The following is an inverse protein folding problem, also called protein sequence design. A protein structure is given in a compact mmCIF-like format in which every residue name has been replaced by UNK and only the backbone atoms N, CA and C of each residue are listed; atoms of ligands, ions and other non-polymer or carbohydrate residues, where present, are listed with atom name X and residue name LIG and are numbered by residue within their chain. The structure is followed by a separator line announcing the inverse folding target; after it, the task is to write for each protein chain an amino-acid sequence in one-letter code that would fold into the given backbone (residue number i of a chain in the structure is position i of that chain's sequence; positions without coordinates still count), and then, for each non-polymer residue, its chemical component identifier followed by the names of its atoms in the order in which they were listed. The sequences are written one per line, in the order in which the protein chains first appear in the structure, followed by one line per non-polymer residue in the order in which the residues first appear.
data_IF_228222182593
#
_entry.id   IF_228222182593
#
_cell.length_a   1.000
_cell.length_b   1.000
_cell.length_c   1.000
_cell.angle_alpha   90.00
_cell.angle_beta   90.00
_cell.angle_gamma   90.00
#
_symmetry.space_group_name_H-M   'P 1'
#
loop_
_entity.id
_entity.type
_entity.pdbx_description
1 polymer ?
#
# COMPACT_ATOMS: atom_id res chain seq x y z
N UNK A 1 1.98 30.62 7.07
CA UNK A 1 2.59 30.52 5.56
C UNK A 1 3.22 29.31 5.66
N UNK A 2 3.54 28.36 5.04
CA UNK A 2 3.84 27.12 5.00
C UNK A 2 5.26 26.21 5.70
N UNK A 3 6.04 27.28 6.29
CA UNK A 3 7.91 27.10 6.49
C UNK A 3 7.32 25.91 7.90
N UNK A 4 6.41 26.37 8.89
CA UNK A 4 6.05 25.58 10.45
C UNK A 4 5.57 24.66 9.74
N UNK A 5 4.68 24.36 9.33
CA UNK A 5 4.35 22.50 8.72
C UNK A 5 5.35 22.13 7.91
N UNK A 6 6.06 22.28 7.05
CA UNK A 6 6.96 22.13 6.69
C UNK A 6 8.00 21.27 7.27
N UNK A 7 8.68 21.83 8.25
CA UNK A 7 9.57 21.53 9.63
C UNK A 7 9.17 20.88 9.90
N UNK A 8 7.72 21.12 10.68
CA UNK A 8 6.67 19.53 11.33
C UNK A 8 6.63 17.96 10.51
N UNK A 9 6.60 18.42 9.39
CA UNK A 9 6.50 16.71 8.54
C UNK A 9 7.61 16.69 8.49
N UNK A 10 8.94 17.25 8.00
CA UNK A 10 10.42 16.67 7.79
C UNK A 10 10.71 16.56 9.21
N UNK A 11 10.25 16.60 10.65
CA UNK A 11 10.07 16.00 11.59
C UNK A 11 9.76 14.63 11.68
N UNK A 12 8.54 14.57 11.30
CA UNK A 12 7.80 13.18 11.49
C UNK A 12 8.28 12.56 10.61
N UNK A 13 8.91 12.73 9.33
CA UNK A 13 9.54 12.15 8.85
C UNK A 13 10.81 11.22 9.42
N UNK A 14 11.78 11.98 9.92
CA UNK A 14 12.97 11.30 10.46
C UNK A 14 12.49 10.90 11.78
N UNK A 15 11.59 11.19 12.28
CA UNK A 15 11.32 10.07 13.66
C UNK A 15 11.11 9.06 13.33
N UNK A 16 10.17 8.59 12.21
CA UNK A 16 9.55 7.74 11.99
C UNK A 16 10.27 7.03 11.20
N UNK A 17 11.49 7.67 10.46
CA UNK A 17 13.01 6.88 10.01
C UNK A 17 13.65 6.10 11.33
N UNK A 18 13.92 6.48 12.24
CA UNK A 18 14.81 6.45 13.64
C UNK A 18 13.94 5.44 14.14
N UNK A 19 12.21 5.28 14.16
CA UNK A 19 11.57 4.53 14.92
C UNK A 19 11.45 3.09 14.32
N UNK A 20 11.73 3.05 13.00
CA UNK A 20 11.88 1.94 12.35
C UNK A 20 13.14 1.11 12.20
N UNK A 21 14.08 2.01 12.42
CA UNK A 21 15.03 1.53 12.71
C UNK A 21 15.56 0.79 13.99
N UNK A 22 15.00 1.30 15.10
CA UNK A 22 15.08 1.25 16.39
C UNK A 22 14.45 -0.47 16.48
N UNK A 23 12.79 -0.26 16.17
CA UNK A 23 12.13 -1.56 16.24
C UNK A 23 11.98 -2.84 15.71
N UNK A 24 13.04 -2.24 14.52
CA UNK A 24 12.85 -3.05 13.26
C UNK A 24 11.36 -3.72 12.41
N UNK A 25 9.85 -3.28 12.93
CA UNK A 25 8.99 -3.40 12.60
C UNK A 25 8.45 -2.09 11.97
N UNK A 26 7.97 -2.39 10.66
CA UNK A 26 7.23 -1.02 10.08
C UNK A 26 6.10 -0.59 10.01
N UNK A 27 5.31 -0.05 10.72
CA UNK A 27 3.85 0.39 10.99
C UNK A 27 3.42 1.59 9.85
N UNK A 28 2.59 1.71 9.37
CA UNK A 28 1.34 3.05 9.17
C UNK A 28 1.72 3.85 10.18
N UNK A 29 2.14 5.15 10.06
CA UNK A 29 1.97 5.80 10.93
C UNK A 29 1.21 7.38 10.88
N UNK A 30 -0.21 7.66 11.86
CA UNK A 30 -0.50 8.72 10.94
C UNK A 30 -0.11 10.21 11.68
N UNK A 31 0.03 10.72 10.33
CA UNK A 31 0.21 12.43 10.74
C UNK A 31 -1.11 13.14 11.07
N UNK A 32 -0.80 13.34 12.71
CA UNK A 32 -1.88 14.13 13.68
C UNK A 32 -1.23 15.61 13.41
N UNK A 33 -1.79 16.73 12.98
CA UNK A 33 -1.55 17.77 13.34
C UNK A 33 -1.91 18.52 14.69
N UNK A 34 -0.87 19.07 15.12
CA UNK A 34 -1.23 19.48 16.74
C UNK A 34 -1.27 20.88 16.93
N UNK A 35 -1.01 21.01 15.91
CA UNK A 35 -1.41 23.38 15.76
C UNK A 35 -2.04 23.61 14.87
N UNK A 36 -2.84 24.73 14.96
CA UNK A 36 -3.71 25.30 13.95
C UNK A 36 -2.56 25.41 12.59
N UNK A 37 -1.71 25.70 12.64
CA UNK A 37 -0.69 26.11 10.96
C UNK A 37 -1.08 25.07 10.85
N UNK A 38 -0.29 24.02 11.24
CA UNK A 38 -0.61 22.54 10.46
C UNK A 38 -1.79 22.11 10.09
N UNK A 39 -3.09 22.18 11.07
CA UNK A 39 -4.11 21.85 9.88
C UNK A 39 -4.90 22.63 9.17
N UNK A 40 -4.32 24.30 9.39
CA UNK A 40 -4.16 24.81 7.70
C UNK A 40 -3.48 24.13 7.06
N UNK A 41 -2.37 23.49 7.24
CA UNK A 41 -1.15 23.20 6.13
C UNK A 41 -2.22 21.86 5.78
N UNK A 42 -2.52 21.07 6.06
CA UNK A 42 -2.90 19.68 5.70
C UNK A 42 -4.86 19.87 4.94
N UNK A 43 -5.19 21.26 4.96
CA UNK A 43 -6.40 21.60 3.97
C UNK A 43 -5.64 22.57 2.60
N UNK A 44 -4.31 22.73 2.72
CA UNK A 44 -3.85 23.46 1.76
C UNK A 44 -3.18 22.80 1.00
N UNK A 45 -4.21 22.94 -0.52
CA UNK A 45 -3.42 21.92 -1.87
C UNK A 45 -2.11 21.76 -2.24
N UNK A 46 -1.46 22.84 -2.20
CA UNK A 46 -0.26 22.48 -2.41
C UNK A 46 0.39 21.64 -1.51
N UNK A 47 0.18 21.68 -0.09
CA UNK A 47 0.56 21.50 0.80
C UNK A 47 0.38 19.08 0.93
N UNK A 48 -1.24 19.45 0.63
CA UNK A 48 -1.40 17.39 -0.09
C UNK A 48 -0.63 17.08 -1.27
N UNK A 49 -0.34 17.87 -1.97
CA UNK A 49 0.04 17.77 -3.32
C UNK A 49 1.95 17.16 -3.02
N UNK A 50 2.35 18.24 -2.41
CA UNK A 50 3.79 17.75 -1.76
C UNK A 50 3.56 16.34 -0.71
N UNK A 51 2.49 15.93 0.02
CA UNK A 51 2.32 14.92 0.74
C UNK A 51 2.50 13.37 -0.32
N UNK A 52 1.72 13.35 -0.65
CA UNK A 52 1.17 12.75 -2.21
C UNK A 52 2.48 12.22 -3.00
N UNK A 53 3.57 13.21 -3.32
CA UNK A 53 4.72 13.13 -3.73
C UNK A 53 5.85 12.76 -3.01
N UNK A 54 5.77 12.98 -2.22
CA UNK A 54 6.37 12.20 -0.67
C UNK A 54 6.26 10.27 -0.36
N UNK A 55 4.92 10.00 -1.10
CA UNK A 55 4.26 8.60 -1.23
C UNK A 55 3.40 8.43 0.16
N UNK A 56 2.98 9.69 0.78
CA UNK A 56 2.16 9.63 1.92
C UNK A 56 0.48 9.38 1.07
N UNK A 57 0.06 8.58 1.91
CA UNK A 57 -1.66 8.50 1.80
C UNK A 57 -2.52 9.48 2.43
N UNK A 58 -3.52 9.91 1.62
CA UNK A 58 -4.56 10.86 2.10
C UNK A 58 -5.45 9.58 3.29
N UNK A 59 -6.25 10.13 3.84
CA UNK A 59 -7.24 9.56 4.56
C UNK A 59 -8.02 8.54 3.71
N UNK A 60 -8.63 7.37 3.67
CA UNK A 60 -9.30 6.68 2.72
C UNK A 60 -11.14 6.73 2.41
N UNK A 61 -11.64 7.31 3.30
CA UNK A 61 -12.80 7.78 3.60
C UNK A 61 -13.15 8.53 4.95
N UNK A 62 -14.30 9.00 5.00
CA UNK A 62 -15.05 9.90 5.84
C UNK A 62 -14.38 9.42 7.18
N UNK A 63 -14.20 7.65 7.18
CA UNK A 63 -13.51 7.11 8.59
C UNK A 63 -12.54 7.30 8.86
N UNK A 64 -11.49 7.55 8.42
CA UNK A 64 -10.23 8.08 8.29
C UNK A 64 -10.22 9.63 8.15
N UNK A 65 -9.25 10.59 9.56
CA UNK A 65 -8.84 11.54 9.34
C UNK A 65 -7.77 12.14 9.27
N UNK A 66 -6.96 11.27 9.18
CA UNK A 66 -5.44 11.48 9.33
C UNK A 66 -4.80 10.95 8.10
N UNK A 67 -3.97 11.74 7.10
CA UNK A 67 -2.90 11.48 6.61
C UNK A 67 -1.83 10.11 6.96
N UNK A 68 -1.49 9.22 6.47
CA UNK A 68 -0.57 8.09 7.02
C UNK A 68 0.89 8.14 6.16
N UNK A 69 2.07 7.66 6.87
CA UNK A 69 3.14 7.01 6.55
C UNK A 69 3.38 6.13 6.47
N UNK A 70 2.89 5.33 4.94
CA UNK A 70 2.92 3.78 4.62
C UNK A 70 3.92 3.08 5.39
N UNK A 71 3.87 1.93 5.49
CA UNK A 71 4.75 0.89 6.76
C UNK A 71 5.80 0.43 4.79
N UNK A 72 5.23 0.75 4.00
CA UNK A 72 6.21 0.84 2.73
C UNK A 72 7.37 1.02 2.22
N UNK A 73 7.07 2.32 3.05
CA UNK A 73 8.07 3.56 3.06
C UNK A 73 9.60 2.87 3.40
N UNK A 74 10.68 2.95 3.58
CA UNK A 74 12.13 2.59 3.94
C UNK A 74 12.55 3.55 5.01
N UNK A 75 12.88 3.31 5.97
CA UNK A 75 13.88 4.62 6.69
C UNK A 75 14.67 5.54 5.73
N UNK A 76 15.54 5.16 4.61
CA UNK A 76 16.24 5.69 3.62
C UNK A 76 15.25 6.38 2.79
N UNK A 77 14.02 5.86 2.89
CA UNK A 77 12.85 6.59 1.77
C UNK A 77 12.64 7.84 2.44
N UNK A 78 12.43 7.72 3.77
CA UNK A 78 11.46 8.79 4.59
C UNK A 78 12.68 10.38 4.92
N UNK A 79 14.51 9.59 5.15
CA UNK A 79 15.02 10.10 5.42
C UNK A 79 15.51 11.50 3.91
N UNK A 80 15.21 10.63 2.92
CA UNK A 80 15.63 11.36 1.33
C UNK A 80 14.52 12.31 1.15
N UNK A 81 12.98 12.11 2.00
CA UNK A 81 12.12 12.66 1.53
C UNK A 81 11.92 13.79 2.71
N UNK A 82 12.47 13.75 3.82
CA UNK A 82 12.87 14.85 4.78
C UNK A 82 13.83 15.77 3.72
N UNK A 83 14.94 15.46 3.57
CA UNK A 83 16.06 16.08 3.10
C UNK A 83 15.47 17.33 2.09
N UNK A 84 14.61 16.44 1.03
CA UNK A 84 14.32 17.09 -0.11
C UNK A 84 13.33 17.89 0.39
N UNK A 85 12.35 18.22 1.01
CA UNK A 85 11.49 19.27 2.01
C UNK A 85 12.56 20.55 2.13
N UNK A 86 13.86 20.42 2.79
CA UNK A 86 14.80 21.17 3.33
C UNK A 86 15.08 21.69 2.34
N UNK A 87 15.41 21.54 0.91
CA UNK A 87 15.73 21.81 -0.22
C UNK A 87 15.55 22.83 -0.94
N UNK A 88 14.10 22.73 -0.76
CA UNK A 88 12.91 23.80 -1.68
C UNK A 88 11.96 22.70 -2.78
N UNK A 89 11.27 21.94 -2.49
CA UNK A 89 10.47 20.92 -3.58
C UNK A 89 11.27 19.95 -4.23
N UNK A 90 11.05 18.77 -3.81
CA UNK A 90 11.54 17.64 -4.88
C UNK A 90 11.18 17.61 -6.26
N UNK A 91 11.98 18.38 -6.96
CA UNK A 91 11.81 18.23 -8.48
C UNK A 91 11.95 16.66 -8.92
N UNK A 92 10.89 15.82 -9.44
CA UNK A 92 10.84 14.49 -9.59
C UNK A 92 11.80 13.71 -9.92
N UNK A 93 12.63 12.67 -9.23
CA UNK A 93 13.40 11.83 -9.67
C UNK A 93 13.77 10.75 -8.21
N UNK A 94 12.99 9.39 -8.71
CA UNK A 94 12.95 8.40 -8.01
C UNK A 94 11.36 7.13 -8.02
N UNK A 95 10.82 7.11 -8.65
CA UNK A 95 10.35 6.11 -9.27
C UNK A 95 11.31 4.84 -9.62
N UNK A 96 11.96 4.12 -8.46
CA UNK A 96 12.66 2.78 -8.53
C UNK A 96 11.47 2.09 -8.17
N UNK A 97 10.77 1.87 -9.54
CA UNK A 97 9.41 0.99 -10.13
C UNK A 97 10.37 -0.47 -9.41
N UNK A 98 9.64 -1.06 -8.56
CA UNK A 98 9.20 -2.45 -8.31
C UNK A 98 8.67 -3.11 -9.44
N UNK A 99 9.51 -3.34 -10.39
CA UNK A 99 9.30 -4.69 -11.32
C UNK A 99 8.76 -5.73 -10.46
N UNK A 100 8.12 -6.07 -10.13
CA UNK A 100 7.82 -7.16 -9.28
C UNK A 100 7.88 -8.36 -10.45
N UNK A 101 9.10 -9.03 -10.61
CA UNK A 101 8.98 -10.35 -10.92
C UNK A 101 7.99 -11.27 -10.93
N UNK A 102 7.10 -11.30 -11.28
CA UNK A 102 5.98 -12.68 -11.42
C UNK A 102 7.45 -13.86 -10.74
N UNK A 103 7.37 -14.92 -9.78
CA UNK A 103 7.98 -15.71 -9.93
C UNK A 103 7.79 -16.58 -10.93
N UNK A 104 8.11 -17.19 -11.49
CA UNK A 104 8.48 -18.07 -12.66
C UNK A 104 8.02 -19.14 -12.52
N UNK A 105 6.67 -19.47 -13.01
CA UNK A 105 6.08 -20.71 -12.71
C UNK A 105 7.23 -21.67 -13.47
N UNK A 106 7.63 -22.84 -13.47
CA UNK A 106 8.24 -24.08 -14.01
C UNK A 106 7.68 -24.05 -15.75
N UNK A 107 7.73 -23.68 -16.73
CA UNK A 107 7.46 -23.77 -17.97
C UNK A 107 7.31 -25.27 -18.31
N UNK A 108 6.03 -25.92 -18.29
CA UNK A 108 5.92 -26.90 -18.85
C UNK A 108 6.08 -26.99 -20.29
N UNK A 109 7.12 -27.86 -21.14
CA UNK A 109 7.77 -28.09 -22.24
C UNK A 109 6.20 -29.00 -23.11
N UNK A 110 5.48 -28.65 -24.16
CA UNK A 110 4.93 -29.74 -24.58
C UNK A 110 4.60 -28.94 -26.15
N UNK A 111 4.64 -29.70 -27.03
CA UNK A 111 4.36 -31.42 -27.38
C UNK A 111 5.23 -31.96 -28.78
N UNK A 112 5.14 -33.05 -28.41
CA UNK A 112 5.69 -34.01 -29.84
C UNK A 112 6.08 -35.22 -29.89
N UNK A 113 5.37 -36.08 -29.86
CA UNK A 113 5.83 -37.46 -30.64
C UNK A 113 4.56 -38.53 -30.35
N UNK A 114 3.80 -38.86 -31.36
CA UNK A 114 2.93 -39.81 -31.36
C UNK A 114 3.52 -41.61 -30.51
N UNK A 115 2.57 -41.95 -29.76
CA UNK A 115 2.82 -43.33 -29.04
C UNK A 115 1.66 -43.58 -28.08
N UNK A 116 0.89 -44.54 -29.37
CA UNK A 116 -0.38 -45.41 -28.89
C UNK A 116 -0.59 -45.72 -27.50
N UNK A 117 -1.77 -45.42 -27.50
CA UNK A 117 -1.75 -45.97 -25.61
C UNK A 117 -3.60 -45.29 -25.22
N UNK A 118 -4.77 -45.92 -25.16
CA UNK A 118 -5.48 -45.89 -25.00
C UNK A 118 -6.04 -45.29 -22.98
N UNK A 119 -7.01 -44.17 -22.96
CA UNK A 119 -7.34 -43.70 -21.66
C UNK A 119 -8.51 -44.22 -21.41
N UNK A 120 -7.97 -45.45 -19.82
CA UNK A 120 -8.86 -46.02 -19.12
C UNK A 120 -8.76 -45.64 -17.80
N UNK A 121 -9.46 -44.71 -17.89
CA UNK A 121 -9.75 -43.68 -16.55
C UNK A 121 -10.98 -45.30 -15.69
N UNK A 122 -10.15 -45.73 -14.96
CA UNK A 122 -10.84 -46.34 -13.54
C UNK A 122 -11.35 -46.00 -12.46
N UNK A 123 -12.91 -45.90 -12.33
CA UNK A 123 -13.35 -45.65 -11.00
C UNK A 123 -12.81 -45.89 -9.62
N UNK A 124 -13.23 -45.64 -8.87
CA UNK A 124 -13.73 -45.49 -7.41
C UNK A 124 -12.53 -43.84 -6.65
N UNK A 125 -12.91 -43.63 -5.37
CA UNK A 125 -14.03 -43.62 -4.83
C UNK A 125 -14.82 -42.69 -3.89
N UNK A 126 -15.52 -42.49 -4.01
CA UNK A 126 -16.29 -41.86 -2.46
C UNK A 126 -15.93 -41.20 -1.32
N UNK A 127 -16.94 -40.13 -0.74
CA UNK A 127 -16.58 -39.37 0.09
C UNK A 127 -17.46 -38.05 0.66
N UNK A 128 -19.03 -38.42 0.12
CA UNK A 128 -19.64 -37.47 0.93
C UNK A 128 -20.10 -36.13 0.95
N UNK A 129 -20.71 -35.47 0.40
CA UNK A 129 -21.02 -33.94 0.75
C UNK A 129 -22.13 -34.49 1.82
N UNK A 130 -22.54 -33.39 3.29
CA UNK A 130 -24.07 -32.65 2.57
C UNK A 130 -23.86 -31.21 2.72
N UNK A 131 -24.54 -30.45 1.71
CA UNK A 131 -25.83 -29.93 1.53
C UNK A 131 -25.64 -29.06 3.12
N UNK A 132 -25.91 -27.17 2.77
CA UNK A 132 -26.81 -26.53 3.25
C UNK A 132 -26.82 -25.63 1.97
N UNK A 133 -27.65 -25.31 0.88
CA UNK A 133 -27.92 -24.26 -0.11
C UNK A 133 -29.30 -23.67 0.75
N UNK A 134 -29.22 -22.75 1.48
CA UNK A 134 -30.34 -21.57 2.09
C UNK A 134 -30.05 -20.06 1.59
N UNK A 135 -31.11 -20.28 0.77
CA UNK A 135 -31.27 -19.15 -0.52
C UNK A 135 -31.89 -18.25 -0.13
N UNK A 136 -31.31 -16.62 -0.31
CA UNK A 136 -32.24 -15.20 -0.37
C UNK A 136 -33.54 -15.65 -0.56
N UNK A 137 -34.51 -14.91 -0.20
CA UNK A 137 -35.65 -14.65 -0.93
C UNK A 137 -36.18 -13.12 -1.38
N UNK A 138 -35.53 -12.37 -2.33
CA UNK A 138 -36.04 -10.82 -2.55
C UNK A 138 -37.39 -11.14 -2.88
N UNK A 139 -37.90 -9.58 -2.54
CA UNK A 139 -38.94 -8.99 -3.00
C UNK A 139 -40.39 -9.21 -2.94
N UNK A 140 -40.78 -8.32 -2.10
CA UNK A 140 -42.64 -8.16 -2.98
C UNK A 140 -43.81 -8.25 -2.49
N UNK A 141 -44.10 -6.55 -1.77
CA UNK A 141 -45.56 -5.69 -2.08
C UNK A 141 -46.88 -7.17 -1.19
N UNK A 142 -47.58 -6.76 -0.95
CA UNK A 142 -48.92 -5.72 -0.87
C UNK A 142 -49.40 -5.08 -0.07
#
# INVERSE_FOLDING_TARGET
GLAEPLRWLQNCLRRTASDREEDGVSHPVPLVPLSEENEDAMENRRFQSLLRQLGLRPPASEQESFWRIPATLTPQQLRRAAASIARGSPSASGSSQGTLEPPKCPQEPGPGERGRGEPSWGSLGAGSEPSSCAQEPSSKRR
#
